data_IF_020879858419
#
_entry.id   IF_020879858419
#
_cell.length_a   1.000
_cell.length_b   1.000
_cell.length_c   1.000
_cell.angle_alpha   90.00
_cell.angle_beta   90.00
_cell.angle_gamma   90.00
#
_symmetry.space_group_name_H-M   'P 1'
#
loop_
_entity.id
_entity.type
_entity.pdbx_description
1 polymer ?
#
# COMPACT_ATOMS: atom_id res chain seq x y z
N UNK A 1 29.15 -14.73 -7.55
CA UNK A 1 28.66 -15.35 -9.28
C UNK A 1 29.33 -13.59 -9.55
N UNK A 2 29.79 -13.64 -10.60
CA UNK A 2 30.34 -12.64 -12.02
C UNK A 2 29.34 -11.85 -12.61
N UNK A 3 29.01 -10.60 -12.78
CA UNK A 3 28.20 -9.44 -13.12
C UNK A 3 28.03 -10.41 -14.46
N UNK A 4 29.36 -10.73 -15.05
CA UNK A 4 28.79 -11.06 -16.60
C UNK A 4 28.31 -12.08 -16.71
N UNK A 5 27.89 -13.30 -15.44
CA UNK A 5 27.40 -14.43 -15.69
C UNK A 5 25.61 -14.32 -15.66
N UNK A 6 26.07 -13.05 -14.96
CA UNK A 6 24.26 -12.83 -14.48
C UNK A 6 23.65 -11.92 -15.48
N UNK A 7 24.51 -11.13 -16.42
CA UNK A 7 24.10 -10.31 -17.53
C UNK A 7 23.68 -11.05 -19.06
N UNK A 8 24.18 -12.68 -18.59
CA UNK A 8 24.15 -14.45 -19.48
C UNK A 8 22.92 -14.57 -19.43
N UNK A 9 21.86 -14.42 -18.56
CA UNK A 9 20.63 -15.15 -18.31
C UNK A 9 19.57 -14.79 -19.11
N UNK A 10 19.18 -15.79 -19.52
CA UNK A 10 17.99 -15.06 -20.25
C UNK A 10 16.85 -14.54 -20.60
N UNK A 11 16.60 -13.49 -20.99
CA UNK A 11 16.04 -12.62 -20.88
C UNK A 11 14.59 -12.91 -20.98
N UNK A 12 14.68 -14.00 -22.18
CA UNK A 12 13.19 -14.81 -22.11
C UNK A 12 13.07 -15.50 -21.60
N UNK A 13 13.51 -16.53 -20.96
CA UNK A 13 13.04 -17.11 -20.00
C UNK A 13 12.55 -16.98 -19.04
N UNK A 14 13.41 -15.84 -18.53
CA UNK A 14 12.98 -14.84 -17.18
C UNK A 14 11.53 -14.24 -17.35
N UNK A 15 11.62 -13.58 -18.39
CA UNK A 15 10.18 -12.85 -18.19
C UNK A 15 8.68 -13.77 -18.76
N UNK A 16 8.91 -15.03 -19.34
CA UNK A 16 8.40 -16.04 -19.38
C UNK A 16 7.96 -17.08 -17.96
N UNK A 17 8.75 -16.57 -17.22
CA UNK A 17 8.24 -17.55 -15.57
C UNK A 17 7.63 -16.10 -15.26
N UNK A 18 7.65 -14.89 -15.43
CA UNK A 18 6.58 -13.85 -14.78
C UNK A 18 5.41 -13.64 -15.45
N UNK A 19 5.00 -14.91 -16.66
CA UNK A 19 3.63 -14.98 -17.28
C UNK A 19 3.90 -13.68 -18.70
N UNK A 20 5.14 -13.05 -18.91
CA UNK A 20 5.25 -12.63 -20.24
C UNK A 20 6.01 -13.43 -21.48
N UNK A 21 4.93 -13.47 -22.68
CA UNK A 21 5.49 -13.88 -23.64
C UNK A 21 5.24 -13.12 -24.81
N UNK A 22 5.98 -13.31 -25.39
CA UNK A 22 6.40 -12.55 -27.19
C UNK A 22 4.94 -12.61 -27.66
N UNK A 23 4.83 -11.56 -28.16
CA UNK A 23 3.67 -11.22 -29.06
C UNK A 23 3.82 -11.58 -30.48
N UNK A 24 4.87 -11.68 -31.04
CA UNK A 24 5.69 -11.71 -32.32
C UNK A 24 6.99 -12.46 -31.92
N UNK A 25 7.43 -13.51 -32.62
CA UNK A 25 8.73 -14.21 -32.15
C UNK A 25 9.52 -14.25 -33.48
N UNK A 26 10.85 -14.64 -33.44
CA UNK A 26 11.64 -14.38 -34.48
C UNK A 26 12.99 -14.88 -33.97
N UNK A 27 13.95 -15.36 -34.64
CA UNK A 27 15.16 -16.28 -34.41
C UNK A 27 15.82 -15.59 -33.44
N UNK A 28 16.04 -14.22 -33.41
CA UNK A 28 16.98 -13.42 -32.55
C UNK A 28 16.34 -12.46 -31.72
N UNK A 29 14.93 -12.24 -31.71
CA UNK A 29 14.25 -11.29 -30.80
C UNK A 29 12.88 -11.63 -30.71
N UNK A 30 12.53 -11.32 -30.06
CA UNK A 30 10.79 -11.40 -29.54
C UNK A 30 10.09 -9.80 -29.40
N UNK A 31 9.12 -9.51 -29.77
CA UNK A 31 7.80 -8.58 -29.53
C UNK A 31 7.15 -8.77 -28.26
N UNK A 32 6.99 -8.20 -27.09
CA UNK A 32 6.25 -8.11 -25.83
C UNK A 32 5.81 -6.78 -26.03
N UNK A 33 4.38 -7.29 -25.07
CA UNK A 33 3.49 -5.84 -24.66
C UNK A 33 4.92 -5.43 -23.48
N UNK A 34 4.14 -4.38 -23.71
CA UNK A 34 5.22 -3.57 -22.37
C UNK A 34 5.08 -4.24 -20.80
N UNK A 35 6.13 -4.76 -19.69
CA UNK A 35 5.80 -5.26 -18.95
C UNK A 35 5.22 -4.18 -17.89
N UNK A 36 5.86 -3.03 -18.41
CA UNK A 36 5.36 -1.91 -17.11
C UNK A 36 4.48 -1.02 -17.45
N UNK A 37 3.41 -1.33 -18.63
CA UNK A 37 1.97 -0.42 -18.55
C UNK A 37 1.10 -1.77 -19.72
N UNK A 38 0.09 -1.16 -19.28
CA UNK A 38 -0.96 -2.30 -20.48
C UNK A 38 -0.94 -1.36 -21.84
N UNK A 39 -1.17 -2.45 -22.82
CA UNK A 39 -0.76 -1.91 -23.72
C UNK A 39 -1.45 -2.75 -24.90
N UNK A 40 -2.42 -2.59 -26.31
CA UNK A 40 -2.53 -3.06 -27.18
C UNK A 40 -1.70 -3.85 -28.31
N UNK A 41 -0.58 -3.24 -28.43
CA UNK A 41 0.40 -3.39 -29.57
C UNK A 41 1.66 -3.74 -29.17
N UNK A 42 2.52 -4.51 -29.14
CA UNK A 42 3.56 -4.87 -28.81
C UNK A 42 4.55 -3.85 -29.02
N UNK A 43 5.26 -3.07 -27.98
CA UNK A 43 6.40 -2.37 -28.11
C UNK A 43 7.73 -2.70 -27.24
N UNK A 44 7.78 -3.69 -26.93
CA UNK A 44 8.71 -3.94 -26.40
C UNK A 44 9.42 -5.03 -26.75
N UNK A 45 10.60 -4.53 -27.27
CA UNK A 45 11.77 -5.39 -28.25
C UNK A 45 12.58 -6.38 -26.84
N UNK A 46 12.90 -7.77 -26.87
CA UNK A 46 13.87 -8.71 -26.10
C UNK A 46 14.66 -8.97 -27.92
N UNK A 47 16.52 -8.58 -27.26
CA UNK A 47 17.54 -9.39 -28.43
C UNK A 47 17.38 -10.43 -27.65
N UNK A 48 17.56 -11.83 -28.09
CA UNK A 48 17.73 -12.66 -27.16
C UNK A 48 19.31 -12.96 -27.64
N UNK A 49 20.11 -12.36 -28.98
CA UNK A 49 21.47 -12.54 -28.99
C UNK A 49 22.53 -11.59 -27.96
N UNK A 50 22.03 -10.45 -28.35
CA UNK A 50 22.66 -9.58 -27.48
C UNK A 50 22.62 -9.17 -25.50
N UNK A 51 21.65 -10.44 -25.58
CA UNK A 51 20.63 -10.37 -24.14
C UNK A 51 20.29 -8.99 -23.86
N UNK A 52 19.46 -7.94 -24.38
CA UNK A 52 19.49 -6.62 -24.24
C UNK A 52 17.62 -6.80 -24.39
N UNK A 53 17.23 -5.68 -23.93
CA UNK A 53 15.66 -5.10 -24.11
C UNK A 53 15.48 -3.76 -24.24
N UNK A 54 15.05 -3.31 -24.91
CA UNK A 54 14.09 -2.08 -25.34
C UNK A 54 12.79 -1.79 -25.91
N UNK A 55 12.40 -0.58 -24.89
CA UNK A 55 10.71 -0.33 -25.05
C UNK A 55 10.50 0.95 -25.76
N UNK A 56 10.25 0.73 -26.88
CA UNK A 56 9.90 2.03 -27.76
C UNK A 56 8.87 2.62 -27.17
N UNK A 57 7.96 2.50 -26.59
CA UNK A 57 6.93 3.40 -25.79
C UNK A 57 7.78 4.39 -24.88
N UNK A 58 8.36 3.95 -24.32
CA UNK A 58 9.15 5.10 -23.11
C UNK A 58 11.04 4.83 -23.87
N UNK A 59 11.02 4.77 -24.33
CA UNK A 59 12.76 5.20 -24.94
C UNK A 59 13.48 4.57 -24.46
N UNK A 60 13.63 3.64 -23.32
CA UNK A 60 14.22 3.31 -22.81
C UNK A 60 14.80 1.49 -22.83
N UNK A 61 16.18 1.09 -22.31
CA UNK A 61 16.50 -0.06 -22.53
C UNK A 61 17.74 -0.34 -21.69
N UNK A 62 17.90 -1.83 -21.53
CA UNK A 62 18.95 -2.35 -20.65
C UNK A 62 19.22 -3.67 -20.81
N UNK A 63 20.17 -4.16 -19.98
CA UNK A 63 20.00 -5.81 -19.82
C UNK A 63 19.24 -6.21 -19.01
N UNK A 64 19.18 -7.42 -18.70
CA UNK A 64 17.96 -8.62 -17.54
C UNK A 64 18.44 -7.37 -16.11
N UNK A 65 19.51 -7.15 -15.70
CA UNK A 65 19.88 -6.34 -14.28
C UNK A 65 18.64 -5.16 -14.57
N UNK A 66 18.60 -4.52 -15.24
CA UNK A 66 18.16 -2.94 -15.95
C UNK A 66 16.72 -3.64 -15.85
N UNK A 67 16.30 -4.37 -16.47
CA UNK A 67 15.28 -4.99 -16.44
C UNK A 67 14.40 -5.25 -14.98
N UNK A 68 15.33 -6.23 -14.53
CA UNK A 68 14.55 -6.43 -12.88
C UNK A 68 14.98 -5.48 -12.21
N UNK A 69 15.64 -4.51 -11.59
CA UNK A 69 15.93 -3.28 -11.41
C UNK A 69 14.51 -2.24 -11.62
N UNK A 70 13.92 -1.99 -12.80
CA UNK A 70 13.08 -1.81 -13.22
C UNK A 70 11.38 -2.23 -12.66
N UNK A 71 11.01 -3.38 -13.08
CA UNK A 71 10.10 -3.95 -12.80
C UNK A 71 9.55 -4.60 -11.48
N UNK A 72 10.77 -4.63 -10.76
CA UNK A 72 10.73 -4.76 -8.99
C UNK A 72 10.98 -3.52 -8.34
N UNK A 73 11.52 -2.24 -8.76
CA UNK A 73 11.82 -0.94 -8.09
C UNK A 73 13.25 -0.80 -7.52
N UNK A 74 13.90 -1.76 -7.60
CA UNK A 74 15.08 -2.46 -6.79
C UNK A 74 16.82 -2.02 -7.27
N UNK A 75 17.68 -2.08 -6.40
CA UNK A 75 18.84 -1.71 -6.49
C UNK A 75 19.83 -3.02 -6.84
N UNK A 76 20.63 -2.32 -7.66
CA UNK A 76 21.57 -3.22 -8.59
C UNK A 76 21.76 -4.74 -7.45
N UNK A 77 22.18 -4.09 -6.36
CA UNK A 77 22.58 -5.30 -5.12
C UNK A 77 21.03 -6.29 -5.20
N UNK A 78 19.91 -5.87 -5.07
CA UNK A 78 18.70 -6.30 -4.64
C UNK A 78 18.41 -7.22 -6.17
N UNK A 79 18.63 -6.52 -7.77
CA UNK A 79 18.52 -7.27 -8.83
C UNK A 79 19.20 -8.32 -8.74
N UNK A 80 20.65 -8.78 -8.75
CA UNK A 80 21.59 -9.40 -8.60
C UNK A 80 21.42 -10.41 -7.92
N UNK A 81 20.75 -10.37 -6.58
CA UNK A 81 20.14 -11.45 -5.27
C UNK A 81 19.31 -11.82 -6.03
N UNK A 82 18.11 -11.36 -6.59
CA UNK A 82 17.04 -11.83 -7.35
C UNK A 82 17.68 -13.15 -8.69
N UNK A 83 18.15 -12.41 -9.38
CA UNK A 83 18.76 -13.19 -10.40
C UNK A 83 19.67 -14.09 -9.89
N UNK A 84 20.57 -14.27 -8.78
CA UNK A 84 21.24 -15.35 -8.14
C UNK A 84 20.47 -16.51 -7.44
N UNK A 85 18.78 -16.03 -7.61
CA UNK A 85 18.01 -16.95 -6.78
C UNK A 85 18.30 -17.16 -5.37
N UNK A 86 19.33 -16.02 -4.57
CA UNK A 86 19.52 -15.52 -3.35
C UNK A 86 18.26 -15.29 -2.71
N UNK A 87 17.66 -14.61 -3.05
CA UNK A 87 16.48 -13.22 -2.77
C UNK A 87 15.35 -13.75 -3.71
N UNK A 88 14.04 -14.60 -3.13
CA UNK A 88 13.28 -14.65 -3.93
C UNK A 88 11.82 -13.60 -3.42
N UNK A 89 11.79 -12.10 -4.17
CA UNK A 89 10.76 -11.11 -3.29
C UNK A 89 10.00 -11.60 -4.48
N UNK A 90 8.57 -12.43 -4.40
CA UNK A 90 7.78 -12.75 -4.81
C UNK A 90 6.75 -11.50 -4.29
N UNK A 91 5.90 -10.13 -4.81
CA UNK A 91 4.84 -9.75 -4.43
C UNK A 91 3.89 -10.73 -3.53
N UNK A 92 3.96 -11.11 -1.96
CA UNK A 92 2.48 -11.72 -1.58
C UNK A 92 1.25 -11.38 -1.95
N UNK A 93 0.48 -12.52 -2.16
CA UNK A 93 -0.60 -12.16 -2.88
C UNK A 93 -1.86 -12.38 -1.74
N UNK A 94 -2.77 -12.11 -1.41
CA UNK A 94 -3.74 -12.25 -0.16
C UNK A 94 -3.58 -14.13 -0.13
N UNK A 95 -3.87 -14.67 -1.03
CA UNK A 95 -4.20 -16.37 -1.15
C UNK A 95 -3.28 -16.61 -0.01
N UNK A 96 -2.05 -16.42 -0.77
CA UNK A 96 -0.47 -16.35 -0.07
C UNK A 96 -0.22 -16.30 1.53
N UNK A 97 -0.89 -14.83 1.92
CA UNK A 97 -1.23 -14.74 3.09
C UNK A 97 -2.11 -15.63 4.12
N UNK A 98 -3.38 -15.83 3.27
CA UNK A 98 -4.46 -16.25 3.78
C UNK A 98 -4.24 -18.06 4.03
N UNK A 99 -3.28 -18.28 3.36
CA UNK A 99 -2.89 -20.18 3.32
C UNK A 99 -1.50 -19.87 4.48
N UNK A 100 -0.98 -18.95 4.85
CA UNK A 100 -0.05 -19.13 6.10
C UNK A 100 -0.73 -18.66 7.16
N UNK A 101 -1.79 -17.77 7.30
CA UNK A 101 -2.52 -17.15 8.78
C UNK A 101 -2.89 -18.66 8.78
N UNK A 102 -3.13 -19.87 8.46
CA UNK A 102 -3.97 -21.02 8.63
C UNK A 102 -3.19 -22.38 8.97
N UNK A 103 -1.68 -21.59 8.80
CA UNK A 103 -0.39 -22.78 9.18
C UNK A 103 0.07 -22.42 9.98
N UNK A 104 -0.14 -21.50 10.51
CA UNK A 104 0.44 -21.04 12.16
C UNK A 104 2.00 -20.55 12.00
N UNK A 105 2.05 -20.18 10.62
CA UNK A 105 4.48 -19.84 10.68
C UNK A 105 4.41 -18.14 11.35
N UNK A 106 5.36 -18.09 11.63
CA UNK A 106 5.88 -16.60 12.08
C UNK A 106 6.06 -15.84 11.27
N UNK A 107 5.73 -14.58 10.87
CA UNK A 107 5.93 -13.93 10.10
C UNK A 107 6.75 -12.88 11.33
N UNK A 108 8.41 -12.54 10.32
CA UNK A 108 9.62 -11.71 11.26
C UNK A 108 9.91 -10.96 10.62
N UNK A 109 9.77 -9.70 11.12
CA UNK A 109 10.08 -8.25 10.82
C UNK A 109 11.96 -8.56 10.79
N UNK A 110 12.57 -8.30 9.66
CA UNK A 110 13.62 -8.01 9.62
C UNK A 110 14.30 -6.53 9.69
N UNK A 111 13.72 -5.49 9.02
CA UNK A 111 14.29 -4.33 9.75
C UNK A 111 12.82 -3.34 9.61
N UNK A 112 12.46 -2.37 9.59
CA UNK A 112 11.87 -0.79 9.55
C UNK A 112 12.77 0.22 9.60
N UNK A 113 12.48 0.55 7.85
CA UNK A 113 13.41 1.93 7.80
C UNK A 113 12.36 3.06 7.49
N UNK A 114 13.27 4.11 6.80
CA UNK A 114 12.82 5.02 6.17
C UNK A 114 12.10 5.02 4.76
N UNK A 115 10.48 4.82 4.60
CA UNK A 115 10.35 4.81 3.43
C UNK A 115 10.61 5.36 2.51
N UNK A 116 11.02 4.63 0.82
CA UNK A 116 11.66 5.36 0.43
C UNK A 116 11.72 4.04 -1.53
N UNK A 117 11.41 3.10 -0.70
CA UNK A 117 11.44 1.97 -2.26
C UNK A 117 10.19 2.43 -3.38
N UNK A 118 10.64 2.54 -4.38
CA UNK A 118 10.22 3.33 -5.28
C UNK A 118 9.05 2.73 -5.74
N UNK A 119 8.73 1.09 -5.76
CA UNK A 119 7.45 0.63 -6.00
C UNK A 119 6.08 1.10 -4.85
N UNK A 120 6.58 1.00 -3.98
CA UNK A 120 6.16 1.68 -2.54
C UNK A 120 5.48 3.36 -2.64
N UNK A 121 6.41 4.04 -3.22
CA UNK A 121 6.45 5.43 -3.30
C UNK A 121 5.39 5.33 -4.47
N UNK A 122 5.45 4.99 -5.52
CA UNK A 122 4.58 4.95 -6.97
C UNK A 122 3.00 4.43 -5.97
N UNK A 123 2.92 3.38 -5.42
CA UNK A 123 1.88 3.01 -4.84
C UNK A 123 1.06 3.46 -3.87
N UNK A 124 1.65 4.65 -3.24
CA UNK A 124 1.12 6.09 -2.65
C UNK A 124 0.73 7.16 -3.74
N UNK A 125 1.92 7.13 -4.69
CA UNK A 125 1.06 8.67 -5.75
C UNK A 125 -0.39 8.13 -6.32
N UNK A 126 0.16 6.69 -6.78
CA UNK A 126 -1.02 5.95 -7.44
C UNK A 126 -2.78 6.42 -6.73
N UNK A 127 -2.43 6.59 -5.05
CA UNK A 127 -3.32 6.59 -4.22
C UNK A 127 -3.50 7.92 -3.87
N UNK A 128 -2.75 8.16 -4.63
CA UNK A 128 -2.95 10.44 -4.30
C UNK A 128 -2.64 10.25 -3.29
N UNK A 129 -2.10 9.96 -2.24
CA UNK A 129 -1.47 9.86 -1.07
C UNK A 129 0.21 10.55 -1.03
N UNK A 130 -0.04 11.89 -0.31
CA UNK A 130 1.37 12.49 0.14
C UNK A 130 1.94 11.68 0.24
N UNK A 131 3.73 11.81 -0.03
CA UNK A 131 4.29 10.79 0.40
C UNK A 131 5.41 11.56 1.56
N UNK A 132 5.16 13.01 1.67
CA UNK A 132 5.86 13.37 2.77
C UNK A 132 4.94 13.17 4.35
N UNK A 133 3.32 12.75 3.37
CA UNK A 133 2.32 12.90 4.81
C UNK A 133 2.70 11.36 4.79
N UNK A 134 3.23 10.01 4.65
CA UNK A 134 2.98 8.80 4.54
C UNK A 134 4.60 8.50 4.98
N UNK A 135 5.78 9.24 4.71
CA UNK A 135 6.82 9.00 5.47
C UNK A 135 7.31 9.78 6.93
N UNK A 136 6.38 10.15 6.96
CA UNK A 136 5.96 11.00 9.26
C UNK A 136 5.22 9.88 9.57
N UNK A 137 3.80 9.31 9.06
CA UNK A 137 3.25 8.25 9.79
C UNK A 137 3.26 6.62 9.41
N UNK A 138 4.55 6.37 8.21
CA UNK A 138 4.53 4.87 8.18
C UNK A 138 6.44 4.89 7.91
N UNK A 139 6.68 3.27 7.64
CA UNK A 139 7.86 3.08 7.77
C UNK A 139 7.87 1.91 6.14
N UNK A 140 9.16 1.61 6.03
CA UNK A 140 8.87 0.30 4.99
C UNK A 140 9.58 -0.39 5.85
N UNK A 141 8.98 -1.74 5.66
CA UNK A 141 9.40 -3.07 6.24
C UNK A 141 9.57 -3.72 5.49
N UNK A 142 10.63 -4.68 5.57
CA UNK A 142 11.70 -5.61 5.60
C UNK A 142 10.86 -6.79 6.23
N UNK A 143 10.15 -7.92 6.05
CA UNK A 143 9.63 -9.15 6.45
C UNK A 143 10.03 -10.43 5.84
N UNK A 144 10.50 -11.22 6.95
CA UNK A 144 10.38 -12.81 6.16
C UNK A 144 9.18 -13.89 6.53
N UNK A 145 8.74 -14.24 5.33
CA UNK A 145 7.66 -15.41 5.51
C UNK A 145 8.49 -16.71 5.08
N UNK A 146 8.33 -17.36 5.48
CA UNK A 146 9.23 -19.15 4.91
C UNK A 146 9.96 -18.97 4.31
N UNK A 147 11.10 -18.65 4.80
CA UNK A 147 12.40 -18.02 4.18
C UNK A 147 12.56 -16.76 3.50
N UNK A 148 11.27 -16.28 2.87
CA UNK A 148 11.29 -15.65 2.05
C UNK A 148 11.31 -13.92 2.45
N UNK A 149 11.58 -12.90 1.98
CA UNK A 149 11.80 -11.73 2.24
C UNK A 149 11.02 -10.82 1.33
N UNK A 150 9.70 -9.96 1.81
CA UNK A 150 9.27 -9.26 1.28
C UNK A 150 9.19 -8.22 2.06
N UNK A 151 8.42 -6.18 1.20
CA UNK A 151 8.20 -5.12 1.64
C UNK A 151 7.33 -4.55 1.53
N UNK A 152 7.00 -4.08 2.68
CA UNK A 152 5.42 -3.48 2.61
C UNK A 152 5.28 -1.77 2.95
N UNK A 153 4.55 -0.82 2.80
CA UNK A 153 4.47 0.28 3.41
C UNK A 153 3.65 -0.50 5.27
N UNK A 154 4.16 0.26 6.50
CA UNK A 154 3.98 -0.07 7.63
C UNK A 154 3.55 1.02 8.05
N UNK A 155 2.54 1.02 9.11
CA UNK A 155 2.14 1.72 9.65
C UNK A 155 1.94 1.39 11.32
N UNK A 156 2.96 1.62 12.49
CA UNK A 156 3.14 1.12 13.33
C UNK A 156 1.86 1.20 14.25
N UNK A 157 1.85 0.03 14.96
CA UNK A 157 0.57 0.02 15.63
C UNK A 157 1.00 0.10 17.87
N UNK A 158 0.22 0.32 18.58
CA UNK A 158 0.61 0.92 19.90
C UNK A 158 0.98 -0.50 20.96
N UNK A 159 1.40 -1.45 19.78
CA UNK A 159 1.91 -2.63 20.72
C UNK A 159 3.06 -3.40 19.96
N UNK A 160 3.88 -2.38 19.21
CA UNK A 160 5.13 -2.33 18.98
C UNK A 160 5.22 -3.74 17.25
N UNK A 161 3.37 -3.74 16.83
CA UNK A 161 3.38 -4.39 15.39
C UNK A 161 3.26 -3.12 14.36
N UNK A 162 3.11 -3.98 13.62
CA UNK A 162 2.46 -2.71 12.07
C UNK A 162 1.85 -3.62 11.05
N UNK A 163 0.07 -2.63 10.69
CA UNK A 163 -0.50 -2.96 9.83
C UNK A 163 0.36 -2.40 8.72
N UNK A 164 -0.09 -3.52 7.51
CA UNK A 164 1.20 -3.30 6.36
C UNK A 164 0.07 -3.32 5.23
N UNK A 165 0.71 -2.67 4.10
CA UNK A 165 0.31 -2.73 2.77
C UNK A 165 1.49 -2.53 1.74
N UNK A 166 0.76 -3.05 0.25
CA UNK A 166 1.49 -3.13 -0.99
C UNK A 166 0.64 -3.41 -1.67
N UNK A 167 0.70 -3.12 -2.91
CA UNK A 167 -0.40 -3.33 -4.66
C UNK A 167 -1.17 -4.87 -4.16
N UNK A 168 -0.49 -5.37 -3.68
CA UNK A 168 -0.93 -6.95 -3.77
C UNK A 168 -1.67 -7.68 -2.60
N UNK A 169 -1.36 -6.80 -1.05
CA UNK A 169 -1.18 -7.20 0.04
C UNK A 169 -1.95 -6.30 1.05
N UNK A 170 -2.55 -6.54 2.03
CA UNK A 170 -3.31 -6.00 3.22
C UNK A 170 -2.96 -7.00 4.50
N UNK A 171 -2.54 -6.69 5.70
CA UNK A 171 -2.17 -7.42 6.58
C UNK A 171 -1.74 -7.06 7.71
N UNK A 172 -1.42 -7.53 8.37
CA UNK A 172 -0.45 -7.00 10.11
C UNK A 172 0.10 -8.32 10.56
N UNK A 173 1.64 -6.95 10.93
CA UNK A 173 2.66 -7.95 11.21
C UNK A 173 2.58 -8.37 12.59
N UNK A 174 2.52 -8.51 13.94
CA UNK A 174 1.74 -9.25 15.29
C UNK A 174 3.00 -8.26 15.65
N UNK A 175 2.77 -8.02 17.04
CA UNK A 175 1.14 -7.84 17.36
C UNK A 175 0.37 -7.09 16.80
N UNK A 176 -1.15 -7.56 16.74
CA UNK A 176 -2.45 -6.62 16.50
C UNK A 176 -2.70 -5.86 16.95
N UNK A 177 -2.90 -4.67 16.72
CA UNK A 177 -3.29 -3.71 17.61
C UNK A 177 -3.82 -2.40 16.96
N UNK A 178 -4.38 -0.95 17.26
CA UNK A 178 -4.88 0.02 16.97
C UNK A 178 -3.37 0.64 16.84
N UNK A 179 -3.37 1.98 16.26
CA UNK A 179 -2.44 3.15 15.66
C UNK A 179 -3.27 4.28 16.44
N UNK A 180 -2.82 4.33 17.50
CA UNK A 180 -3.33 5.95 18.23
C UNK A 180 -2.26 7.21 18.40
N UNK A 181 -2.98 8.33 17.89
CA UNK A 181 -1.92 9.37 18.06
C UNK A 181 -2.89 10.64 18.66
N UNK A 182 -2.72 10.41 20.17
CA UNK A 182 -3.04 11.42 20.84
C UNK A 182 -2.13 12.83 20.78
N UNK A 183 -3.49 14.24 21.00
CA UNK A 183 -2.88 15.43 20.28
C UNK A 183 -3.69 16.01 21.89
N UNK A 184 -4.24 15.80 22.65
CA UNK A 184 -4.68 16.60 23.54
C UNK A 184 -6.02 17.46 22.91
N UNK A 185 -6.84 16.93 22.02
CA UNK A 185 -8.16 17.08 21.51
C UNK A 185 -8.96 17.11 22.45
N UNK A 186 -10.60 17.76 22.00
CA UNK A 186 -11.62 17.15 22.79
C UNK A 186 -12.31 15.91 21.40
N UNK A 187 -12.21 16.01 20.88
CA UNK A 187 -12.36 14.98 19.10
C UNK A 187 -11.00 14.29 18.87
N UNK A 188 -12.16 12.90 18.97
CA UNK A 188 -10.80 12.05 18.38
C UNK A 188 -11.55 11.73 16.76
N UNK A 189 -10.47 11.37 15.62
CA UNK A 189 -10.62 11.08 14.21
C UNK A 189 -10.42 9.16 13.74
N UNK A 190 -11.03 8.88 13.93
CA UNK A 190 -11.70 7.56 13.98
C UNK A 190 -11.95 7.29 12.54
N UNK A 191 -11.06 5.83 12.01
CA UNK A 191 -10.49 5.28 11.09
C UNK A 191 -10.86 3.67 10.43
N UNK A 192 -11.07 3.20 9.22
CA UNK A 192 -10.56 2.42 9.58
C UNK A 192 -9.46 1.28 9.50
N UNK A 193 -8.90 1.74 8.10
CA UNK A 193 -7.33 1.30 7.75
C UNK A 193 -6.48 2.99 7.74
N UNK A 194 -4.91 2.47 7.65
CA UNK A 194 -4.23 3.56 7.67
C UNK A 194 -3.81 4.05 6.28
N UNK A 195 -4.58 3.59 4.96
CA UNK A 195 -4.56 4.09 3.90
C UNK A 195 -6.03 5.28 4.07
N UNK A 196 -6.43 5.22 4.68
CA UNK A 196 -7.85 6.33 4.83
C UNK A 196 -7.49 7.55 5.91
N UNK A 197 -6.59 7.33 6.80
CA UNK A 197 -6.07 8.16 7.73
C UNK A 197 -4.90 8.64 7.23
N UNK A 198 -3.93 8.44 6.49
CA UNK A 198 -3.21 9.35 5.48
C UNK A 198 -4.01 9.73 4.56
N UNK A 199 -5.06 9.30 3.85
CA UNK A 199 -5.88 10.50 3.12
C UNK A 199 -6.27 11.60 3.35
N UNK A 200 -7.10 11.33 4.56
CA UNK A 200 -7.45 12.35 5.56
C UNK A 200 -6.00 13.35 5.41
N UNK A 201 -5.13 12.92 5.89
CA UNK A 201 -4.08 13.96 6.30
C UNK A 201 -3.36 14.54 5.28
N UNK A 202 -3.66 13.80 4.17
CA UNK A 202 -3.41 15.04 2.86
C UNK A 202 -4.55 15.72 2.09
N UNK A 203 -5.82 15.30 2.38
CA UNK A 203 -7.04 15.66 1.78
C UNK A 203 -6.90 17.67 3.06
N UNK A 204 -6.45 16.97 4.38
CA UNK A 204 -6.93 18.26 5.17
C UNK A 204 -5.34 18.47 6.32
N UNK A 205 -4.61 19.05 5.20
CA UNK A 205 -3.04 19.09 6.28
C UNK A 205 -3.55 20.18 7.26
N UNK A 206 -4.24 21.08 7.76
CA UNK A 206 -4.14 22.16 8.31
C UNK A 206 -4.96 20.87 9.69
N UNK A 207 -5.75 19.78 9.82
CA UNK A 207 -6.48 19.04 10.50
C UNK A 207 -5.39 18.29 10.71
N UNK A 208 -4.01 17.88 10.80
CA UNK A 208 -2.86 17.07 10.95
C UNK A 208 -2.99 17.07 12.35
N UNK A 209 -3.17 17.94 13.50
CA UNK A 209 -3.01 18.42 14.69
C UNK A 209 -4.15 17.61 15.63
N UNK A 210 -5.10 17.25 14.87
CA UNK A 210 -6.42 16.77 15.74
C UNK A 210 -5.99 15.16 16.41
N UNK A 211 -6.26 14.37 16.83
CA UNK A 211 -5.90 13.26 17.75
C UNK A 211 -6.90 12.04 16.51
N UNK A 212 -6.39 11.12 16.40
CA UNK A 212 -6.47 9.97 15.72
C UNK A 212 -6.36 8.39 16.54
N UNK A 213 -7.45 7.89 15.76
CA UNK A 213 -7.31 6.03 15.87
C UNK A 213 -7.68 5.85 14.55
N UNK A 214 -6.44 4.49 14.62
CA UNK A 214 -7.32 4.01 13.53
C UNK A 214 -6.85 1.94 13.26
N UNK A 215 -8.40 1.77 13.14
CA UNK A 215 -8.43 0.39 13.83
C UNK A 215 -7.90 -0.85 13.71
N UNK A 216 -7.04 -0.55 11.79
CA UNK A 216 -6.16 -1.47 11.46
C UNK A 216 -6.90 -2.89 10.68
N UNK A 217 -7.73 -3.11 11.60
CA UNK A 217 -8.75 -4.28 11.44
C UNK A 217 -10.27 -3.93 12.28
N UNK A 218 -11.05 -4.00 11.94
CA UNK A 218 -12.94 -4.04 12.44
C UNK A 218 -12.71 -4.95 13.81
N UNK A 219 -11.70 -6.23 14.08
CA UNK A 219 -11.54 -7.20 14.98
C UNK A 219 -11.15 -5.74 16.36
N UNK A 220 -10.40 -5.24 16.04
CA UNK A 220 -9.71 -4.10 17.21
C UNK A 220 -10.87 -3.15 17.64
N UNK A 221 -12.17 -3.20 17.21
CA UNK A 221 -13.16 -1.70 17.51
C UNK A 221 -13.23 -2.37 19.37
N UNK A 222 -13.66 -3.45 19.81
CA UNK A 222 -13.83 -3.74 20.95
C UNK A 222 -12.76 -2.99 21.94
N UNK A 223 -11.41 -2.92 21.46
CA UNK A 223 -9.94 -2.75 22.20
C UNK A 223 -10.25 -1.08 22.40
N UNK A 224 -10.78 -0.02 21.35
CA UNK A 224 -10.88 1.24 21.54
C UNK A 224 -11.60 1.80 22.44
N UNK A 225 -12.95 0.84 22.80
CA UNK A 225 -13.75 1.82 24.06
C UNK A 225 -12.80 2.45 24.37
N UNK A 226 -12.39 1.80 25.57
CA UNK A 226 -11.60 2.77 26.77
C UNK A 226 -10.71 4.43 26.03
N UNK A 227 -10.71 4.53 25.21
CA UNK A 227 -9.53 5.36 24.68
C UNK A 227 -10.61 5.81 24.23
N UNK A 228 -11.55 5.30 23.35
CA UNK A 228 -13.01 6.95 22.83
C UNK A 228 -14.06 7.23 23.59
N UNK A 229 -13.90 6.79 24.72
CA UNK A 229 -14.43 7.48 26.09
C UNK A 229 -14.04 8.62 26.99
N UNK A 230 -12.51 8.83 26.36
CA UNK A 230 -12.12 9.76 27.09
C UNK A 230 -12.57 11.39 26.00
N UNK A 231 -13.00 11.13 24.81
CA UNK A 231 -13.12 12.26 24.16
C UNK A 231 -14.52 12.37 23.95
N UNK A 232 -15.12 14.28 24.19
CA UNK A 232 -16.38 14.33 23.50
C UNK A 232 -16.95 14.24 22.85
N UNK A 233 -16.00 13.69 21.46
CA UNK A 233 -17.22 13.26 19.99
C UNK A 233 -16.13 12.45 19.24
N UNK A 234 -16.43 11.54 18.80
CA UNK A 234 -15.74 11.12 17.70
C UNK A 234 -16.20 10.53 16.42
N UNK A 235 -15.15 11.46 15.65
CA UNK A 235 -15.62 11.39 13.93
C UNK A 235 -15.22 10.22 13.45
N UNK A 236 -16.10 9.23 12.90
CA UNK A 236 -15.96 8.05 12.23
C UNK A 236 -16.12 8.26 11.09
N UNK A 237 -14.65 7.92 10.49
CA UNK A 237 -14.42 7.75 9.08
C UNK A 237 -13.88 6.68 8.27
N UNK A 238 -15.38 5.73 8.34
CA UNK A 238 -15.80 4.42 7.83
C UNK A 238 -16.07 3.87 6.42
N UNK A 239 -15.72 2.89 5.83
CA UNK A 239 -16.05 2.01 4.92
C UNK A 239 -17.68 2.48 4.24
N UNK A 240 -18.08 2.60 3.34
CA UNK A 240 -19.00 2.69 2.55
C UNK A 240 -19.85 1.19 2.54
N UNK A 241 -19.23 0.28 3.10
CA UNK A 241 -19.75 -1.28 2.68
C UNK A 241 -20.47 -1.50 3.88
N UNK A 242 -20.50 -2.85 4.35
CA UNK A 242 -21.70 -3.20 5.31
C UNK A 242 -20.87 -4.03 6.40
N UNK A 243 -19.41 -3.61 6.18
CA UNK A 243 -18.47 -3.34 7.71
C UNK A 243 -18.65 -2.39 8.34
N UNK A 244 -17.87 -1.26 7.75
CA UNK A 244 -17.95 -0.15 7.89
C UNK A 244 -19.96 0.39 8.60
N UNK A 245 -20.65 0.08 8.18
CA UNK A 245 -22.15 0.34 8.64
C UNK A 245 -22.14 -0.51 10.10
N UNK A 246 -21.84 -1.48 9.93
CA UNK A 246 -22.12 -2.56 11.50
C UNK A 246 -21.22 -1.74 12.60
N UNK A 247 -20.07 -1.22 11.99
CA UNK A 247 -19.11 -0.92 12.74
C UNK A 247 -19.51 0.70 13.05
N UNK A 248 -19.96 1.14 12.60
CA UNK A 248 -20.41 2.54 12.93
C UNK A 248 -22.03 2.51 13.72
N UNK A 249 -22.69 1.37 13.49
CA UNK A 249 -23.93 0.93 14.49
C UNK A 249 -23.52 0.40 15.66
N UNK A 250 -22.09 -0.38 15.89
CA UNK A 250 -21.57 -0.88 17.33
C UNK A 250 -20.92 0.71 18.07
N UNK A 251 -20.28 1.45 17.17
CA UNK A 251 -19.96 2.54 18.22
C UNK A 251 -21.16 3.36 18.41
N UNK A 252 -22.23 3.46 18.03
CA UNK A 252 -23.41 4.00 18.67
C UNK A 252 -23.70 3.33 19.51
N UNK A 253 -23.68 1.90 20.11
CA UNK A 253 -24.38 1.20 21.19
C UNK A 253 -23.41 1.69 21.87
N UNK A 254 -21.61 1.95 21.94
CA UNK A 254 -21.05 2.53 23.27
C UNK A 254 -21.29 3.93 23.92
N UNK A 255 -22.60 4.11 23.99
CA UNK A 255 -22.53 5.40 24.41
C UNK A 255 -22.10 6.32 23.82
N UNK A 256 -21.26 6.76 23.45
CA UNK A 256 -20.68 7.50 22.43
C UNK A 256 -20.99 8.57 21.53
N UNK A 257 -21.07 9.60 21.59
CA UNK A 257 -20.91 11.01 20.78
C UNK A 257 -20.68 10.59 19.48
N UNK A 258 -21.14 9.76 18.77
CA UNK A 258 -20.48 9.45 17.40
C UNK A 258 -20.74 10.46 16.25
N UNK A 259 -20.28 11.26 15.36
CA UNK A 259 -20.44 11.70 13.88
C UNK A 259 -19.99 11.32 12.99
N UNK A 260 -20.91 10.82 12.17
CA UNK A 260 -20.50 9.81 10.63
C UNK A 260 -20.00 10.90 9.90
N UNK A 261 -18.89 10.53 9.51
CA UNK A 261 -18.09 11.18 8.39
C UNK A 261 -18.07 10.49 7.11
N UNK A 262 -18.31 9.51 7.07
CA UNK A 262 -18.75 8.65 5.54
C UNK A 262 -19.40 9.14 4.89
N UNK A 263 -20.74 10.24 5.26
CA UNK A 263 -21.00 10.63 4.23
C UNK A 263 -20.20 11.90 3.91
N UNK A 264 -19.60 12.64 4.10
CA UNK A 264 -18.58 13.47 3.19
C UNK A 264 -17.80 12.89 1.98
N UNK A 265 -18.05 11.34 1.59
CA UNK A 265 -17.18 10.57 0.64
C UNK A 265 -18.65 9.57 -0.17
N UNK A 266 -19.84 9.80 0.48
CA UNK A 266 -21.18 9.42 0.11
C UNK A 266 -21.16 9.17 -1.44
N UNK A 267 -21.34 7.94 -2.46
CA UNK A 267 -21.19 7.49 -3.65
C UNK A 267 -19.55 6.95 -3.92
N UNK A 268 -18.71 7.59 -2.95
CA UNK A 268 -17.01 6.48 -2.69
C UNK A 268 -17.10 5.29 -1.63
N UNK A 269 -15.90 3.96 -2.18
CA UNK A 269 -16.16 2.69 -0.95
C UNK A 269 -15.51 3.39 0.12
N UNK A 270 -14.67 4.29 0.11
CA UNK A 270 -13.88 4.92 1.25
C UNK A 270 -13.48 6.06 1.02
N UNK A 271 -12.88 6.77 1.71
CA UNK A 271 -11.73 7.95 1.82
C UNK A 271 -10.89 8.45 0.98
N UNK A 272 -10.25 7.01 0.72
CA UNK A 272 -8.86 7.05 -0.39
C UNK A 272 -9.88 7.25 -2.05
N UNK A 273 -10.72 6.59 -1.49
CA UNK A 273 -11.81 6.01 -3.36
C UNK A 273 -12.15 7.69 -3.89
N UNK A 274 -12.33 8.45 -2.65
CA UNK A 274 -12.95 9.84 -2.81
C UNK A 274 -11.89 10.70 -3.22
N UNK A 275 -10.52 10.61 -2.33
CA UNK A 275 -9.27 11.34 -2.90
C UNK A 275 -8.79 11.18 -4.18
N UNK A 276 -8.90 10.20 -4.81
CA UNK A 276 -8.20 9.31 -6.21
C UNK A 276 -9.35 9.81 -7.18
N UNK A 277 -10.51 10.18 -6.77
CA UNK A 277 -11.38 10.75 -7.69
C UNK A 277 -11.96 12.60 -7.96
N UNK A 278 -11.42 12.94 -6.52
CA UNK A 278 -11.86 14.42 -6.37
C UNK A 278 -10.42 15.02 -7.37
N UNK A 279 -9.39 14.48 -7.52
CA UNK A 279 -8.29 15.20 -8.50
C UNK A 279 -8.64 15.05 -9.98
N UNK A 280 -9.62 14.17 -9.94
CA UNK A 280 -10.54 13.87 -12.18
C UNK A 280 -11.68 15.37 -12.46
N UNK A 281 -12.19 15.92 -11.05
CA UNK A 281 -12.67 16.79 -11.35
C UNK A 281 -13.09 17.92 -10.69
N UNK A 282 -12.84 19.15 -10.63
CA UNK A 282 -13.34 20.37 -9.03
C UNK A 282 -14.15 19.67 -8.71
N UNK A 283 -14.69 19.38 -7.27
CA UNK A 283 -15.27 19.82 -7.12
C UNK A 283 -15.02 20.18 -5.19
N UNK A 284 -15.13 21.65 -4.82
CA UNK A 284 -14.81 21.73 -3.49
C UNK A 284 -15.56 21.20 -2.76
N UNK A 285 -15.13 20.64 -1.43
CA UNK A 285 -15.89 20.27 -0.25
C UNK A 285 -17.10 21.12 0.65
N UNK A 286 -17.88 20.09 0.91
CA UNK A 286 -18.38 20.96 1.50
C UNK A 286 -18.51 22.00 2.37
N UNK A 287 -18.90 23.25 2.82
CA UNK A 287 -18.47 23.69 4.33
C UNK A 287 -19.08 22.92 5.47
N UNK A 288 -18.64 22.65 6.17
CA UNK A 288 -19.50 22.13 7.35
C UNK A 288 -20.26 23.21 8.14
N UNK A 289 -21.17 23.29 7.94
CA UNK A 289 -21.96 24.35 8.95
C UNK A 289 -22.17 23.95 10.35
N UNK A 290 -21.02 24.85 10.74
CA UNK A 290 -21.21 24.79 12.56
C UNK A 290 -22.80 25.30 13.00
N UNK A 291 -23.45 24.28 13.48
CA UNK A 291 -24.58 24.31 14.03
C UNK A 291 -24.40 25.02 15.11
N UNK A 292 -24.53 26.29 15.24
CA UNK A 292 -23.88 27.38 16.55
C UNK A 292 -25.19 26.90 17.34
N UNK A 293 -24.90 26.16 18.92
CA UNK A 293 -25.65 26.02 19.79
C UNK A 293 -26.44 27.58 20.43
N UNK A 294 -27.80 27.83 19.64
CA UNK A 294 -28.86 28.56 20.47
C UNK A 294 -28.48 28.95 21.70
N UNK A 295 -28.51 29.57 22.65
CA UNK A 295 -28.44 29.51 24.15
C UNK A 295 -29.77 29.34 24.61
#
# INVERSE_FOLDING_TARGET
MNIEHIKSLSLKDYLANKGHYPVKEYTTYGMYRSPFREESSPSFKVDYRASLWYDFGSGEGGSIIDLVMKLHGCTLSQAIGLLENRVEISPLTQNDFDRQAESGEEMKIIEAVSLHHPNLLRYLQDRKIDCSVAKRYCREIHYQVKGRTYYAIGMPNDLGGYAIRNLYFKGCLPPSSISSFDRNTDTINLFEGFIDYLSFCTLYPDRNTESAVVLNSVNNLQKVHSLLSKYAIVNAYLDNDAAGKKTLELLRRMNLRVNDCSILYEGHKDLNDFLCRKNQGLISPPRMKSRGLKR
#
